data_IF_960124690080
#
_entry.id   IF_960124690080
#
_cell.length_a   1.000
_cell.length_b   1.000
_cell.length_c   1.000
_cell.angle_alpha   90.00
_cell.angle_beta   90.00
_cell.angle_gamma   90.00
#
_symmetry.space_group_name_H-M   'P 1'
#
loop_
_entity.id
_entity.type
_entity.pdbx_description
1 polymer ?
#
# COMPACT_ATOMS: atom_id res chain seq x y z
N UNK A 1 24.93 -22.21 16.62
CA UNK A 1 24.77 -22.10 14.86
C UNK A 1 23.73 -20.87 14.57
N UNK A 2 24.03 -19.57 14.90
CA UNK A 2 24.20 -18.56 14.68
C UNK A 2 24.83 -17.54 13.75
N UNK A 3 24.83 -17.79 12.01
CA UNK A 3 25.23 -17.17 11.44
C UNK A 3 24.37 -16.78 11.05
N UNK A 4 23.89 -15.13 10.57
CA UNK A 4 22.99 -14.28 9.38
C UNK A 4 21.70 -13.47 10.68
N UNK A 5 22.65 -12.83 11.42
CA UNK A 5 22.06 -11.37 11.57
C UNK A 5 23.13 -10.53 11.48
N UNK A 6 23.39 -9.80 10.54
CA UNK A 6 24.27 -9.00 10.08
C UNK A 6 24.49 -7.42 11.18
N UNK A 7 25.10 -7.02 11.65
CA UNK A 7 25.66 -5.94 12.48
C UNK A 7 24.35 -4.95 12.32
N UNK A 8 23.21 -5.23 12.88
CA UNK A 8 22.06 -4.27 12.92
C UNK A 8 22.49 -2.82 13.33
N UNK A 9 23.48 -2.55 14.42
CA UNK A 9 24.12 -1.13 14.88
C UNK A 9 25.39 -0.82 13.81
N UNK A 10 25.61 -1.64 12.98
CA UNK A 10 27.27 -1.58 12.19
C UNK A 10 26.64 -0.21 11.16
N UNK A 11 27.91 0.65 10.74
CA UNK A 11 28.03 1.94 10.03
C UNK A 11 27.51 1.50 8.80
N UNK A 12 27.82 0.33 7.98
CA UNK A 12 27.09 0.03 7.46
C UNK A 12 25.23 -0.08 6.69
N UNK A 13 24.77 -0.45 7.78
CA UNK A 13 23.46 -0.31 8.52
C UNK A 13 23.19 0.78 8.59
N UNK A 14 23.47 1.31 9.98
CA UNK A 14 22.88 3.08 10.12
C UNK A 14 23.02 3.71 9.35
N UNK A 15 24.43 3.65 7.88
CA UNK A 15 24.33 4.82 6.70
C UNK A 15 22.89 4.13 5.94
N UNK A 16 22.86 2.97 5.58
CA UNK A 16 21.80 2.92 4.64
C UNK A 16 20.61 2.83 5.04
N UNK A 17 20.27 2.92 6.43
CA UNK A 17 19.11 3.29 6.88
C UNK A 17 18.75 5.06 6.87
N UNK A 18 20.06 5.61 6.85
CA UNK A 18 20.11 7.42 6.90
C UNK A 18 19.75 7.61 5.13
N UNK A 19 20.47 7.43 4.58
CA UNK A 19 19.98 7.59 2.98
C UNK A 19 18.38 7.28 3.06
N UNK A 20 18.08 5.90 3.19
CA UNK A 20 16.19 5.36 3.05
C UNK A 20 15.45 6.77 3.88
N UNK A 21 16.25 6.82 4.85
CA UNK A 21 14.96 7.85 5.60
C UNK A 21 15.56 9.24 5.09
N UNK A 22 16.39 9.95 4.48
CA UNK A 22 16.42 11.15 3.77
C UNK A 22 15.59 10.90 2.93
N UNK A 23 15.62 10.05 1.95
CA UNK A 23 14.82 9.83 0.68
C UNK A 23 13.43 9.87 1.22
N UNK A 24 13.01 9.53 2.14
CA UNK A 24 11.51 9.26 2.61
C UNK A 24 11.14 10.42 2.97
N UNK A 25 11.66 10.96 3.63
CA UNK A 25 11.45 12.40 4.18
C UNK A 25 11.73 13.94 2.91
N UNK A 26 12.09 13.75 1.97
CA UNK A 26 12.38 14.30 0.87
C UNK A 26 11.10 14.25 0.08
N UNK A 27 10.43 12.69 -0.18
CA UNK A 27 9.26 12.46 -0.91
C UNK A 27 8.23 13.33 -0.43
N UNK A 28 8.12 12.67 1.58
CA UNK A 28 7.12 13.69 2.17
C UNK A 28 7.25 15.17 1.82
N UNK A 29 8.14 15.63 1.59
CA UNK A 29 8.21 17.10 1.59
C UNK A 29 7.93 17.74 0.44
N UNK A 30 8.08 16.99 -0.57
CA UNK A 30 7.66 17.12 -2.30
C UNK A 30 6.26 17.13 -2.19
N UNK A 31 5.63 16.11 -1.40
CA UNK A 31 3.96 15.74 -1.75
C UNK A 31 3.10 16.80 -1.23
N UNK A 32 2.26 17.29 -2.25
CA UNK A 32 1.70 18.43 -2.37
C UNK A 32 0.78 18.34 -0.56
N UNK A 33 0.13 17.34 -0.69
CA UNK A 33 -0.66 16.56 0.78
C UNK A 33 -0.18 16.70 1.78
N UNK A 34 1.04 15.43 1.81
CA UNK A 34 1.56 14.83 2.85
C UNK A 34 2.83 15.88 3.43
N UNK A 35 2.69 16.96 2.88
CA UNK A 35 3.67 17.98 3.50
C UNK A 35 3.52 18.79 4.32
N UNK A 36 2.24 19.02 4.63
CA UNK A 36 1.43 19.67 5.40
C UNK A 36 0.38 19.02 6.55
N UNK A 37 0.86 17.35 6.96
CA UNK A 37 0.44 16.66 7.61
C UNK A 37 0.69 17.14 8.98
N UNK A 38 -0.03 17.44 9.65
CA UNK A 38 0.19 18.01 11.52
C UNK A 38 1.27 17.02 11.74
N UNK A 39 1.26 15.07 11.41
CA UNK A 39 1.89 14.36 11.99
C UNK A 39 3.35 14.19 11.45
N UNK A 40 3.72 14.59 10.88
CA UNK A 40 4.62 15.30 10.28
C UNK A 40 5.66 16.10 10.51
N UNK A 41 4.75 17.20 10.81
CA UNK A 41 5.65 18.70 11.48
C UNK A 41 5.59 17.88 12.86
N UNK A 42 5.33 17.38 13.61
CA UNK A 42 5.12 16.75 15.15
C UNK A 42 6.42 15.74 15.00
N UNK A 43 6.79 14.84 14.19
CA UNK A 43 7.81 14.10 13.79
C UNK A 43 8.99 14.87 13.92
N UNK A 44 8.74 16.14 13.02
CA UNK A 44 10.74 16.62 12.82
C UNK A 44 10.68 17.62 13.91
N UNK A 45 9.81 17.64 14.54
CA UNK A 45 9.81 19.16 15.31
C UNK A 45 10.00 18.70 17.04
N UNK A 46 8.76 17.69 17.12
CA UNK A 46 8.78 17.06 18.88
C UNK A 46 10.27 16.20 19.23
N UNK A 47 10.54 17.00 20.53
CA UNK A 47 11.52 15.65 20.79
C UNK A 47 10.69 14.97 22.17
N UNK A 48 9.13 14.33 22.00
CA UNK A 48 8.15 13.76 22.62
C UNK A 48 7.73 12.73 21.52
N UNK A 49 8.05 12.74 20.37
CA UNK A 49 7.53 11.84 19.39
C UNK A 49 6.83 10.68 20.16
N UNK A 50 7.57 9.74 20.95
CA UNK A 50 6.68 8.31 22.05
C UNK A 50 5.60 8.69 22.68
N UNK A 51 5.55 10.03 23.16
CA UNK A 51 4.50 10.12 24.18
C UNK A 51 3.42 10.60 23.46
N UNK A 52 3.72 11.49 21.95
CA UNK A 52 2.71 11.71 21.11
C UNK A 52 2.07 10.33 20.26
N UNK A 53 2.85 9.53 19.66
CA UNK A 53 2.12 8.00 19.47
C UNK A 53 1.52 7.28 20.31
N UNK A 54 1.98 7.26 21.76
CA UNK A 54 1.04 7.08 22.87
C UNK A 54 -0.19 7.57 22.85
N UNK A 55 -0.88 8.89 22.91
CA UNK A 55 -1.69 9.34 23.26
C UNK A 55 -2.73 9.65 22.01
N UNK A 56 -1.61 9.52 20.40
CA UNK A 56 -2.85 8.87 19.58
C UNK A 56 -3.54 7.56 19.40
N UNK A 57 -3.11 6.40 20.04
CA UNK A 57 -3.30 5.36 19.76
C UNK A 57 -4.38 5.31 21.04
N UNK A 58 -4.47 6.32 21.78
CA UNK A 58 -5.27 6.31 22.85
C UNK A 58 -6.80 7.11 22.11
N UNK A 59 -6.40 7.64 21.68
CA UNK A 59 -7.40 8.60 20.68
C UNK A 59 -7.85 7.99 19.47
N UNK A 60 -7.64 7.12 18.62
CA UNK A 60 -7.51 6.60 17.76
C UNK A 60 -8.76 5.29 18.21
N UNK A 61 -9.50 5.78 19.44
CA UNK A 61 -10.72 5.06 19.83
C UNK A 61 -12.00 5.50 19.84
N UNK A 62 -11.65 6.70 19.48
CA UNK A 62 -12.62 8.03 19.63
C UNK A 62 -12.81 8.86 18.42
N UNK A 63 -12.45 8.81 17.80
CA UNK A 63 -12.32 10.15 16.60
C UNK A 63 -12.36 9.03 15.06
N UNK A 64 -12.97 7.98 15.23
CA UNK A 64 -13.65 7.22 13.87
C UNK A 64 -14.68 6.61 14.27
N UNK A 65 -16.01 7.18 13.83
CA UNK A 65 -17.46 6.44 14.22
C UNK A 65 -16.99 5.14 13.48
N UNK A 66 -17.71 4.48 13.77
CA UNK A 66 -17.77 2.68 12.82
C UNK A 66 -16.37 1.84 12.90
N UNK A 67 -15.14 1.94 13.35
CA UNK A 67 -14.59 1.06 13.01
C UNK A 67 -13.92 -0.24 13.96
N UNK A 68 -14.85 0.03 14.91
CA UNK A 68 -14.24 -1.23 16.17
C UNK A 68 -15.23 -2.15 17.36
N UNK A 69 -16.08 -2.11 16.60
CA UNK A 69 -17.11 -3.15 17.56
C UNK A 69 -17.52 -3.97 16.56
N UNK A 70 -17.34 -4.01 14.94
CA UNK A 70 -17.71 -5.38 14.03
C UNK A 70 -17.03 -6.53 13.54
N UNK A 71 -15.70 -6.55 13.59
CA UNK A 71 -14.75 -7.28 13.40
C UNK A 71 -14.79 -8.41 12.15
N UNK A 72 -16.13 -9.30 13.42
CA UNK A 72 -16.76 -10.21 12.74
C UNK A 72 -17.82 -9.79 11.41
N UNK A 73 -18.62 -8.61 11.52
CA UNK A 73 -19.32 -8.52 10.79
C UNK A 73 -19.04 -7.84 9.47
N UNK A 74 -18.38 -6.96 9.62
CA UNK A 74 -17.31 -6.47 8.34
C UNK A 74 -16.39 -7.35 7.58
N UNK A 75 -15.92 -8.45 8.58
CA UNK A 75 -15.27 -9.34 7.41
C UNK A 75 -16.22 -9.99 6.32
N UNK A 76 -17.24 -10.72 7.25
CA UNK A 76 -18.39 -11.64 6.73
C UNK A 76 -18.88 -10.58 4.93
N UNK A 77 -18.62 -9.05 5.16
CA UNK A 77 -19.46 -8.44 4.15
C UNK A 77 -18.29 -8.24 3.43
N UNK A 78 -17.08 -7.68 3.89
CA UNK A 78 -16.24 -7.64 3.03
C UNK A 78 -15.60 -8.84 2.03
N UNK A 79 -15.57 -9.89 2.91
CA UNK A 79 -15.44 -11.31 2.27
C UNK A 79 -16.61 -11.88 1.17
N UNK A 80 -18.03 -11.29 0.94
CA UNK A 80 -18.48 -11.82 0.47
C UNK A 80 -18.91 -10.44 -1.18
N UNK A 81 -17.89 -9.32 -0.76
CA UNK A 81 -17.93 -8.21 -1.70
C UNK A 81 -16.77 -8.57 -2.45
N UNK A 82 -15.27 -8.97 -1.17
CA UNK A 82 -14.16 -9.24 -2.20
C UNK A 82 -13.83 -9.96 -3.29
N UNK A 83 -14.97 -10.91 -3.81
CA UNK A 83 -14.76 -11.97 -5.18
C UNK A 83 -16.06 -10.80 -6.77
N UNK A 84 -16.20 -9.76 -5.99
CA UNK A 84 -17.13 -9.33 -7.11
C UNK A 84 -16.10 -8.37 -7.83
N UNK A 85 -15.73 -8.47 -8.89
CA UNK A 85 -14.75 -7.54 -10.01
C UNK A 85 -15.79 -6.39 -10.53
N UNK A 86 -15.04 -5.06 -10.14
CA UNK A 86 -15.41 -4.01 -10.25
C UNK A 86 -16.21 -4.12 -11.71
N UNK A 87 -17.14 -3.42 -11.97
CA UNK A 87 -18.08 -3.61 -13.03
C UNK A 87 -17.41 -2.32 -14.37
N UNK A 88 -16.59 -1.84 -13.92
CA UNK A 88 -16.51 -0.62 -14.79
C UNK A 88 -14.89 -0.52 -14.62
N UNK A 89 -13.73 -0.63 -14.96
CA UNK A 89 -12.45 -0.37 -14.29
C UNK A 89 -11.88 0.57 -14.86
N UNK A 90 -11.85 1.71 -14.45
CA UNK A 90 -11.29 2.49 -15.26
C UNK A 90 -9.71 2.42 -16.36
N UNK A 91 -9.65 2.74 -17.24
CA UNK A 91 -8.52 2.71 -18.07
C UNK A 91 -7.14 3.09 -17.18
N UNK A 92 -7.88 4.80 -17.09
CA UNK A 92 -5.94 5.31 -16.27
C UNK A 92 -5.21 4.45 -15.20
N UNK A 93 -6.33 3.58 -14.46
CA UNK A 93 -5.52 2.93 -13.25
C UNK A 93 -5.45 1.38 -13.29
N UNK A 94 -5.84 1.08 -14.60
CA UNK A 94 -5.37 -0.31 -14.99
C UNK A 94 -3.88 -0.15 -15.78
N UNK A 95 -3.41 1.16 -16.41
CA UNK A 95 -2.62 1.59 -17.24
C UNK A 95 -1.16 1.81 -16.29
N UNK A 96 -1.88 2.67 -15.21
CA UNK A 96 -1.05 3.12 -13.97
C UNK A 96 -0.53 1.54 -13.36
N UNK A 97 -1.61 0.93 -13.32
CA UNK A 97 -0.92 -0.48 -12.84
C UNK A 97 0.01 -1.57 -13.77
N UNK A 98 -0.39 -1.59 -14.53
CA UNK A 98 0.69 -2.28 -15.61
C UNK A 98 2.03 -1.50 -15.76
N UNK A 99 2.10 0.05 -15.54
CA UNK A 99 3.29 0.62 -15.27
C UNK A 99 4.43 0.28 -13.97
N UNK A 100 3.60 0.58 -13.28
CA UNK A 100 3.79 -0.02 -11.87
C UNK A 100 4.71 -1.68 -11.64
N UNK A 101 3.82 -2.45 -12.44
CA UNK A 101 4.19 -4.19 -12.66
C UNK A 101 6.02 -4.02 -13.12
N UNK A 102 5.24 -3.05 -14.41
CA UNK A 102 6.72 -3.05 -15.44
C UNK A 102 7.71 -2.45 -14.68
N UNK A 103 7.89 -1.16 -14.36
CA UNK A 103 8.87 -0.74 -13.29
C UNK A 103 9.34 -1.56 -11.99
N UNK A 104 8.27 -2.36 -11.60
CA UNK A 104 9.15 -3.35 -10.14
C UNK A 104 9.66 -4.45 -10.85
N UNK A 105 9.46 -5.24 -12.18
CA UNK A 105 10.22 -6.10 -13.01
C UNK A 105 11.57 -5.31 -13.31
N UNK A 106 11.55 -3.92 -13.60
CA UNK A 106 12.81 -3.72 -14.70
C UNK A 106 13.51 -3.20 -12.98
N UNK A 107 13.11 -2.64 -12.01
CA UNK A 107 13.58 -2.32 -10.65
C UNK A 107 14.67 -3.67 -10.16
N UNK A 108 13.84 -5.07 -10.12
CA UNK A 108 14.16 -6.06 -9.54
C UNK A 108 15.59 -6.78 -10.62
N UNK A 109 15.54 -6.07 -12.09
CA UNK A 109 16.51 -6.58 -12.79
C UNK A 109 18.17 -5.57 -12.70
N UNK A 110 17.32 -4.67 -12.59
CA UNK A 110 18.77 -3.25 -12.54
C UNK A 110 19.09 -3.20 -10.83
N UNK A 111 18.46 -4.10 -10.00
CA UNK A 111 19.11 -3.94 -8.81
C UNK A 111 20.07 -5.54 -8.51
N UNK A 112 20.13 -6.47 -9.58
CA UNK A 112 20.28 -7.79 -10.03
C UNK A 112 22.14 -7.22 -10.53
N UNK A 113 21.83 -6.62 -11.34
CA UNK A 113 23.00 -6.12 -11.99
C UNK A 113 23.52 -5.09 -11.36
N UNK A 114 23.13 -3.60 -10.53
CA UNK A 114 23.97 -3.19 -9.70
C UNK A 114 24.53 -3.80 -8.62
N UNK A 115 23.96 -4.80 -7.75
CA UNK A 115 24.48 -5.70 -7.00
C UNK A 115 25.94 -6.46 -7.47
N UNK A 116 25.73 -6.81 -8.46
CA UNK A 116 27.15 -7.71 -9.53
C UNK A 116 27.80 -6.55 -9.73
N UNK A 117 27.59 -5.22 -10.28
CA UNK A 117 28.43 -3.79 -10.19
C UNK A 117 29.54 -4.18 -8.96
N UNK A 118 28.99 -3.72 -7.73
CA UNK A 118 29.49 -3.48 -6.67
C UNK A 118 30.26 -4.59 -6.41
N UNK A 119 30.05 -5.76 -6.41
CA UNK A 119 31.04 -6.83 -6.22
C UNK A 119 32.03 -7.01 -7.25
N UNK A 120 32.07 -6.27 -8.69
CA UNK A 120 33.22 -6.68 -9.99
C UNK A 120 34.14 -4.98 -8.82
N UNK A 121 33.36 -4.14 -8.17
CA UNK A 121 33.91 -3.17 -8.15
C UNK A 121 34.95 -3.60 -6.76
N UNK A 122 34.49 -4.15 -6.06
CA UNK A 122 35.28 -5.00 -4.81
C UNK A 122 36.60 -5.71 -5.30
N UNK A 123 36.31 -6.66 -6.24
CA UNK A 123 37.17 -7.50 -6.87
C UNK A 123 38.59 -6.88 -7.68
N UNK A 124 37.85 -5.50 -8.29
CA UNK A 124 38.96 -4.75 -9.24
C UNK A 124 40.02 -4.38 -7.93
N UNK A 125 39.50 -3.58 -6.60
CA UNK A 125 39.62 -3.30 -5.40
C UNK A 125 40.71 -4.04 -5.07
N UNK A 126 40.27 -5.04 -4.92
CA UNK A 126 41.70 -6.02 -4.10
C UNK A 126 42.65 -6.54 -5.39
N UNK A 127 42.25 -6.63 -6.74
CA UNK A 127 43.17 -6.77 -7.68
C UNK A 127 44.01 -5.97 -8.07
N UNK A 128 43.62 -4.34 -7.52
CA UNK A 128 44.67 -3.11 -7.45
C UNK A 128 45.26 -3.33 -6.25
N UNK A 129 45.27 -3.65 -5.17
CA UNK A 129 45.75 -3.52 -3.86
C UNK A 129 47.12 -4.29 -4.20
N UNK A 130 46.65 -5.40 -4.34
CA UNK A 130 47.41 -7.19 -4.69
C UNK A 130 48.03 -6.43 -6.01
N UNK A 131 48.23 -5.86 -6.90
CA UNK A 131 48.99 -5.26 -7.59
C UNK A 131 50.25 -4.25 -7.01
N UNK A 132 49.55 -3.73 -6.58
CA UNK A 132 50.46 -2.32 -5.87
C UNK A 132 51.48 -2.93 -4.64
N UNK A 133 51.00 -4.19 -4.14
CA UNK A 133 51.76 -4.76 -3.45
C UNK A 133 52.85 -5.73 -3.94
N UNK A 134 52.48 -6.19 -5.20
CA UNK A 134 53.74 -7.09 -5.47
C UNK A 134 54.35 -6.36 -6.49
N UNK A 135 54.08 -5.13 -6.65
CA UNK A 135 55.33 -4.04 -7.63
C UNK A 135 56.29 -3.70 -6.23
N UNK A 136 55.72 -3.60 -4.67
CA UNK A 136 56.88 -3.17 -3.71
C UNK A 136 57.55 -4.28 -3.69
N UNK A 137 57.23 -5.59 -3.68
CA UNK A 137 58.40 -6.61 -3.72
C UNK A 137 59.36 -6.85 -4.43
N UNK A 138 59.22 -6.44 -6.35
CA UNK A 138 60.07 -5.85 -7.12
C UNK A 138 60.93 -5.10 -6.95
N UNK A 139 60.92 -4.20 -5.83
CA UNK A 139 61.91 -3.62 -5.79
C UNK A 139 63.11 -4.19 -4.81
N UNK A 140 62.84 -5.07 -4.32
CA UNK A 140 63.82 -5.86 -3.74
C UNK A 140 65.20 -6.91 -4.87
N UNK A 141 64.72 -6.80 -5.45
CA UNK A 141 65.21 -8.20 -6.96
C UNK A 141 65.82 -6.87 -7.71
N UNK A 142 64.98 -5.47 -8.23
CA UNK A 142 65.52 -4.39 -8.77
C UNK A 142 65.46 -3.32 -8.41
N UNK A 143 66.64 -2.77 -7.33
CA UNK A 143 66.81 -1.19 -6.78
C UNK A 143 66.86 -0.42 -7.95
N UNK A 144 67.26 -0.38 -9.23
CA UNK A 144 67.31 0.42 -10.15
C UNK A 144 66.11 1.24 -10.47
N UNK A 145 64.88 0.43 -10.10
CA UNK A 145 63.34 0.94 -10.55
C UNK A 145 62.74 1.34 -9.28
N UNK A 146 62.96 1.53 -7.98
CA UNK A 146 62.42 1.83 -7.19
C UNK A 146 61.52 2.99 -7.04
N UNK A 147 62.61 3.73 -7.64
CA UNK A 147 61.55 5.41 -7.28
C UNK A 147 59.80 5.30 -8.49
N UNK A 148 60.63 4.62 -9.31
CA UNK A 148 59.46 4.41 -10.20
C UNK A 148 58.55 3.58 -9.76
N UNK A 149 58.82 2.43 -9.51
CA UNK A 149 57.81 1.50 -8.74
C UNK A 149 56.72 2.19 -7.59
N UNK A 150 57.34 2.90 -6.77
CA UNK A 150 57.08 3.58 -5.62
C UNK A 150 55.96 4.58 -6.09
N UNK A 151 56.06 5.25 -7.09
CA UNK A 151 54.66 6.15 -7.64
C UNK A 151 53.99 5.22 -7.78
N UNK A 152 54.38 4.62 -9.16
CA UNK A 152 53.28 3.16 -9.38
C UNK A 152 52.04 2.35 -8.69
N UNK A 153 52.88 2.08 -7.38
CA UNK A 153 52.09 1.88 -6.20
C UNK A 153 51.39 2.60 -5.83
N UNK A 154 51.78 3.54 -5.27
CA UNK A 154 50.67 4.89 -4.49
C UNK A 154 49.75 4.93 -5.64
N UNK A 155 50.33 5.55 -6.93
CA UNK A 155 49.19 5.65 -8.40
C UNK A 155 48.15 4.75 -7.93
N UNK A 156 48.51 3.17 -7.93
CA UNK A 156 47.33 2.30 -7.76
C UNK A 156 46.44 2.11 -6.38
N UNK A 157 47.30 2.23 -5.19
CA UNK A 157 46.66 2.09 -4.15
C UNK A 157 45.71 3.76 -4.29
N UNK A 158 45.80 4.93 -4.49
CA UNK A 158 44.54 5.86 -5.02
C UNK A 158 43.55 5.38 -5.54
N UNK A 159 43.96 4.52 -6.90
CA UNK A 159 42.78 4.34 -7.58
C UNK A 159 42.15 3.28 -6.92
N UNK A 160 42.95 2.47 -6.09
CA UNK A 160 42.08 1.16 -5.50
C UNK A 160 41.13 2.04 -4.26
N UNK A 161 41.44 3.16 -3.41
CA UNK A 161 40.59 4.12 -2.60
C UNK A 161 39.57 4.97 -3.56
N UNK A 162 39.78 5.17 -4.85
CA UNK A 162 38.58 5.70 -5.45
C UNK A 162 37.56 4.67 -5.73
N UNK A 163 38.30 3.23 -6.18
CA UNK A 163 36.79 2.28 -6.74
C UNK A 163 36.54 2.03 -5.33
N UNK A 164 36.87 1.44 -4.45
CA UNK A 164 36.48 1.50 -2.72
C UNK A 164 35.32 2.74 -2.56
N UNK A 165 35.40 4.09 -2.43
CA UNK A 165 34.80 4.95 -2.13
C UNK A 165 33.50 5.11 -3.13
N UNK A 166 33.78 4.15 -4.88
CA UNK A 166 32.39 4.27 -5.70
C UNK A 166 31.86 3.19 -5.19
N UNK A 167 32.30 2.17 -4.68
CA UNK A 167 31.33 1.10 -4.26
C UNK A 167 30.81 1.10 -3.32
N UNK A 168 31.15 2.09 -2.37
CA UNK A 168 30.57 1.90 -0.89
C UNK A 168 29.05 2.58 -1.59
N UNK A 169 29.21 3.86 -2.19
CA UNK A 169 28.16 5.32 -2.75
C UNK A 169 27.47 3.66 -3.95
N UNK A 170 27.61 2.99 -3.90
CA UNK A 170 26.95 1.83 -5.43
C UNK A 170 26.46 1.34 -4.63
N UNK A 171 26.49 0.47 -3.35
CA UNK A 171 25.98 -0.20 -2.11
C UNK A 171 25.37 0.10 -1.37
N UNK A 172 25.74 1.30 -0.78
CA UNK A 172 25.00 1.72 0.39
C UNK A 172 23.63 2.86 -0.26
N UNK A 173 23.90 3.62 -0.99
CA UNK A 173 22.84 4.38 -1.63
C UNK A 173 22.04 4.01 -2.70
N UNK A 174 22.94 3.71 -3.81
CA UNK A 174 22.30 3.65 -4.93
C UNK A 174 21.55 2.18 -5.06
N UNK A 175 21.75 1.60 -4.53
CA UNK A 175 21.10 0.33 -4.62
C UNK A 175 20.05 0.31 -3.59
N UNK A 176 20.51 0.93 -2.20
CA UNK A 176 18.93 1.19 -1.17
C UNK A 176 18.07 2.46 -2.41
N UNK A 177 18.65 3.22 -3.08
CA UNK A 177 17.37 4.21 -3.71
C UNK A 177 16.85 2.92 -4.24
N UNK A 178 17.04 2.03 -5.48
CA UNK A 178 16.52 1.15 -6.00
C UNK A 178 15.45 0.44 -5.08
N UNK A 179 15.76 -0.02 -3.82
CA UNK A 179 14.92 -0.78 -2.67
C UNK A 179 13.30 0.03 -2.62
N UNK A 180 14.29 1.39 -2.35
CA UNK A 180 13.28 2.55 -1.71
C UNK A 180 12.11 2.82 -2.88
N UNK A 181 12.76 2.55 -3.99
CA UNK A 181 11.36 2.60 -5.15
C UNK A 181 10.83 1.57 -5.40
N UNK A 182 11.59 0.40 -5.08
CA UNK A 182 10.30 -0.95 -4.85
C UNK A 182 9.12 -1.02 -3.80
N UNK A 183 9.42 -0.22 -2.47
CA UNK A 183 8.68 0.10 -1.69
C UNK A 183 7.42 1.17 -2.22
N UNK A 184 7.89 1.62 -3.04
CA UNK A 184 7.19 2.94 -3.03
C UNK A 184 6.16 2.56 -4.20
N UNK A 185 6.38 1.32 -5.20
CA UNK A 185 5.74 0.62 -5.85
C UNK A 185 4.66 -0.27 -5.40
N UNK A 186 5.05 -1.19 -4.33
CA UNK A 186 4.11 -1.66 -3.56
C UNK A 186 2.96 -0.98 -2.92
N UNK A 187 3.39 0.57 -2.22
CA UNK A 187 2.61 0.89 -1.81
C UNK A 187 1.75 2.26 -2.64
N UNK A 188 1.94 2.03 -4.17
CA UNK A 188 1.27 2.61 -5.07
C UNK A 188 0.23 1.60 -5.29
N UNK A 189 0.39 0.37 -5.11
CA UNK A 189 -0.06 -0.93 -5.71
C UNK A 189 -1.42 -1.00 -4.56
N UNK A 190 -1.15 -1.02 -3.35
CA UNK A 190 -1.86 -1.20 -1.70
C UNK A 190 -2.95 -0.23 -2.14
N UNK A 191 -2.64 0.92 -2.73
CA UNK A 191 -3.25 2.28 -3.11
C UNK A 191 -4.41 2.13 -3.85
N UNK A 192 -4.06 1.68 -5.13
CA UNK A 192 -4.86 0.96 -6.40
C UNK A 192 -5.77 -0.22 -5.60
N UNK A 193 -5.20 -1.35 -4.54
CA UNK A 193 -6.11 -1.92 -4.27
C UNK A 193 -7.31 -1.20 -3.25
N UNK A 194 -6.51 0.11 -2.79
CA UNK A 194 -8.10 0.11 -1.56
C UNK A 194 -8.53 0.78 -2.27
N UNK A 195 -8.71 1.61 -3.16
CA UNK A 195 -9.04 2.33 -4.24
C UNK A 195 -10.40 1.59 -4.90
N UNK A 196 -9.52 0.26 -5.53
CA UNK A 196 -10.54 -1.24 -5.98
C UNK A 196 -11.59 -1.48 -5.03
N UNK A 197 -11.16 -1.57 -3.66
CA UNK A 197 -11.96 -1.96 -3.01
C UNK A 197 -13.02 -0.86 -2.74
N UNK A 198 -13.44 0.38 -2.90
CA UNK A 198 -13.97 1.78 -2.41
C UNK A 198 -14.82 1.32 -3.33
N UNK A 199 -14.31 0.96 -4.38
CA UNK A 199 -15.28 1.47 -5.73
C UNK A 199 -16.30 0.27 -5.82
N UNK A 200 -15.86 -1.23 -5.38
CA UNK A 200 -16.65 -2.21 -5.22
C UNK A 200 -17.76 -2.30 -4.16
N UNK A 201 -17.20 -1.31 -3.26
CA UNK A 201 -17.90 -0.84 -1.80
C UNK A 201 -19.30 0.13 -2.42
N UNK A 202 -18.90 0.61 -3.11
CA UNK A 202 -20.13 2.03 -3.81
C UNK A 202 -20.91 1.02 -4.38
N UNK A 203 -20.31 0.15 -5.52
CA UNK A 203 -21.46 -1.03 -6.64
C UNK A 203 -22.17 -1.65 -5.90
N UNK A 204 -21.35 -2.23 -4.67
CA UNK A 204 -22.52 -3.08 -3.81
C UNK A 204 -23.95 -2.20 -3.27
N UNK A 205 -23.46 -1.21 -3.06
CA UNK A 205 -24.59 -0.51 -1.75
C UNK A 205 -25.40 0.10 -2.74
N UNK A 206 -25.04 0.56 -4.31
CA UNK A 206 -25.61 0.97 -5.78
C UNK A 206 -26.86 -0.33 -5.72
N UNK A 207 -26.28 -1.24 -6.06
CA UNK A 207 -27.19 -2.98 -5.93
C UNK A 207 -28.32 -3.04 -5.02
N UNK A 208 -27.73 -2.87 -3.71
CA UNK A 208 -28.17 -2.94 -2.34
C UNK A 208 -29.69 -2.05 -2.60
N UNK A 209 -29.59 -0.86 -2.79
CA UNK A 209 -30.29 0.00 -3.19
C UNK A 209 -31.21 -0.32 -4.28
N UNK A 210 -30.79 -0.61 -5.38
CA UNK A 210 -32.03 -1.19 -6.57
C UNK A 210 -32.66 -2.15 -5.73
N UNK A 211 -32.50 -3.25 -5.57
CA UNK A 211 -33.08 -4.23 -4.58
C UNK A 211 -34.25 -3.94 -3.68
N UNK A 212 -34.20 -2.86 -3.06
CA UNK A 212 -34.98 -2.76 -2.06
C UNK A 212 -35.81 -1.65 -2.70
N UNK A 213 -35.57 -0.89 -3.93
CA UNK A 213 -36.09 -0.19 -4.74
C UNK A 213 -37.20 -1.18 -4.94
N UNK A 214 -36.81 -1.82 -5.93
CA UNK A 214 -37.67 -3.38 -6.12
C UNK A 214 -38.52 -4.10 -5.42
N UNK A 215 -38.02 -4.38 -4.66
CA UNK A 215 -39.07 -4.94 -3.21
C UNK A 215 -40.22 -3.80 -2.73
N UNK A 216 -39.71 -2.64 -2.45
CA UNK A 216 -40.91 -1.65 -2.35
C UNK A 216 -41.47 -1.28 -3.55
N UNK A 217 -41.06 -1.72 -4.71
CA UNK A 217 -41.87 -1.56 -6.06
C UNK A 217 -42.92 -2.02 -6.34
N UNK A 218 -42.63 -3.90 -5.73
CA UNK A 218 -42.81 -5.08 -5.88
C UNK A 218 -44.23 -4.83 -5.04
N UNK A 219 -44.04 -4.37 -3.81
CA UNK A 219 -44.74 -4.28 -2.56
C UNK A 219 -46.27 -2.75 -2.84
N UNK A 220 -45.84 -1.93 -3.79
CA UNK A 220 -46.61 -0.98 -4.41
C UNK A 220 -47.61 -1.61 -5.36
N UNK A 221 -47.00 -2.50 -6.36
CA UNK A 221 -47.71 -2.85 -7.68
C UNK A 221 -48.69 -3.73 -7.36
N UNK A 222 -48.61 -4.27 -6.27
CA UNK A 222 -49.77 -5.47 -5.51
C UNK A 222 -50.12 -6.61 -6.57
N UNK A 223 -49.42 -7.31 -7.33
CA UNK A 223 -49.35 -8.14 -8.57
C UNK A 223 -48.71 -9.10 -7.49
N UNK A 224 -49.76 -10.14 -7.35
CA UNK A 224 -49.33 -11.44 -6.44
C UNK A 224 -48.75 -12.54 -7.85
N UNK A 225 -47.97 -12.41 -7.97
CA UNK A 225 -47.13 -13.39 -8.64
C UNK A 225 -45.68 -13.16 -8.03
N UNK A 226 -44.64 -14.03 -7.27
CA UNK A 226 -44.68 -15.53 -8.00
C UNK A 226 -44.52 -15.98 -6.07
N UNK A 227 -44.91 -16.65 -5.44
CA UNK A 227 -44.86 -18.15 -5.22
C UNK A 227 -45.86 -19.13 -4.49
N UNK A 228 -46.75 -18.64 -4.00
CA UNK A 228 -48.05 -19.69 -3.79
C UNK A 228 -49.56 -19.08 -4.29
N UNK A 229 -49.05 -19.35 -5.88
CA UNK A 229 -50.49 -19.66 -6.80
C UNK A 229 -51.01 -21.01 -6.89
N UNK A 230 -51.25 -21.10 -5.37
CA UNK A 230 -52.58 -22.55 -5.05
C UNK A 230 -53.25 -22.04 -3.48
N UNK A 231 -54.33 -23.04 -3.91
CA UNK A 231 -55.16 -22.91 -3.37
C UNK A 231 -55.05 -22.93 -1.28
N UNK A 232 -53.62 -23.13 -1.46
CA UNK A 232 -53.21 -23.30 0.08
C UNK A 232 -52.58 -21.90 0.16
N UNK A 233 -52.67 -20.29 -0.47
CA UNK A 233 -52.55 -19.36 -0.17
C UNK A 233 -54.01 -18.43 0.18
N UNK A 234 -54.66 -19.26 -0.30
CA UNK A 234 -56.36 -18.43 0.16
C UNK A 234 -56.67 -19.00 1.82
N UNK A 235 -56.50 -20.36 1.64
CA UNK A 235 -56.35 -20.88 3.11
C UNK A 235 -55.87 -20.31 4.53
N UNK A 236 -54.63 -19.96 3.88
CA UNK A 236 -53.93 -19.01 4.62
C UNK A 236 -54.03 -17.95 5.12
N UNK A 237 -55.06 -16.79 4.11
CA UNK A 237 -55.32 -15.83 4.33
C UNK A 237 -56.66 -15.35 4.89
N UNK A 238 -57.73 -16.69 4.79
CA UNK A 238 -59.37 -17.00 5.67
C UNK A 238 -58.59 -17.35 6.85
N UNK A 239 -57.54 -17.69 7.50
CA UNK A 239 -57.19 -18.11 8.72
C UNK A 239 -56.68 -17.55 9.78
N UNK A 240 -55.74 -16.97 9.27
CA UNK A 240 -55.21 -15.86 9.92
C UNK A 240 -55.64 -14.17 9.69
N UNK A 241 -57.02 -14.14 8.93
CA UNK A 241 -58.23 -13.17 8.59
C UNK A 241 -58.97 -13.65 10.29
N UNK A 242 -58.83 -14.85 10.71
CA UNK A 242 -60.19 -15.00 11.79
C UNK A 242 -58.82 -14.69 12.96
N UNK A 243 -57.71 -14.81 13.38
CA UNK A 243 -56.88 -13.97 14.16
C UNK A 243 -56.67 -12.59 14.32
N UNK A 244 -57.01 -11.92 13.57
CA UNK A 244 -57.30 -10.72 13.72
C UNK A 244 -56.03 -9.52 13.50
N UNK A 245 -54.99 -10.37 12.67
CA UNK A 245 -53.51 -9.74 12.32
C UNK A 245 -54.20 -8.81 11.27
N UNK A 246 -53.58 -7.61 11.45
CA UNK A 246 -54.34 -6.24 10.39
C UNK A 246 -52.74 -6.13 9.56
N UNK A 247 -53.41 -6.76 8.00
CA UNK A 247 -52.55 -7.11 7.12
C UNK A 247 -52.37 -5.71 6.33
N UNK A 248 -53.23 -4.60 6.80
CA UNK A 248 -52.88 -3.38 6.22
C UNK A 248 -51.90 -2.81 7.12
N UNK A 249 -52.07 -2.90 8.08
CA UNK A 249 -50.58 -2.21 9.06
C UNK A 249 -49.31 -2.62 8.60
N UNK A 250 -49.45 -4.06 8.71
CA UNK A 250 -48.19 -5.04 8.29
C UNK A 250 -47.53 -4.62 7.09
N UNK A 251 -48.45 -4.41 6.10
CA UNK A 251 -48.09 -3.66 5.01
C UNK A 251 -47.43 -2.25 5.07
N UNK A 252 -48.00 -1.53 5.34
CA UNK A 252 -47.61 -0.06 5.82
C UNK A 252 -46.09 -0.22 6.67
N UNK A 253 -45.78 -0.89 7.85
CA UNK A 253 -45.04 -0.81 8.24
C UNK A 253 -43.86 -1.58 7.69
N UNK A 254 -43.78 -2.51 6.85
CA UNK A 254 -42.87 -2.97 6.13
C UNK A 254 -42.18 -1.96 4.97
N UNK A 255 -43.53 -0.98 4.19
CA UNK A 255 -43.29 -0.17 3.64
C UNK A 255 -42.49 1.11 4.20
N UNK A 256 -42.77 2.08 5.43
CA UNK A 256 -41.76 2.88 5.69
C UNK A 256 -40.64 2.15 6.37
N UNK A 257 -40.70 0.99 6.51
CA UNK A 257 -38.70 0.56 6.83
C UNK A 257 -38.17 0.37 5.65
N UNK A 258 -38.74 -0.34 4.79
CA UNK A 258 -37.98 0.09 3.28
C UNK A 258 -37.91 1.49 2.71
N UNK A 259 -38.93 2.33 2.89
CA UNK A 259 -38.32 3.43 2.75
C UNK A 259 -37.18 4.32 3.72
N UNK A 260 -37.37 4.03 4.82
CA UNK A 260 -36.40 4.43 5.44
C UNK A 260 -34.81 4.34 5.29
N UNK A 261 -34.57 2.49 5.07
CA UNK A 261 -34.00 1.82 4.65
C UNK A 261 -33.17 2.03 3.02
N UNK A 262 -33.98 2.88 2.47
CA UNK A 262 -33.68 3.64 1.40
C UNK A 262 -32.87 5.23 1.15
N UNK A 263 -33.63 5.67 2.42
CA UNK A 263 -33.60 6.98 2.65
C UNK A 263 -31.76 6.76 3.06
N UNK A 264 -31.51 5.60 4.23
CA UNK A 264 -30.04 5.56 4.58
C UNK A 264 -29.40 4.64 3.64
N UNK A 265 -29.49 3.88 3.07
CA UNK A 265 -28.65 3.64 1.54
C UNK A 265 -28.30 4.67 0.64
N UNK A 266 -29.15 5.47 0.57
CA UNK A 266 -29.42 6.77 -0.37
C UNK A 266 -28.38 7.64 -0.01
N UNK A 267 -27.83 7.79 1.39
CA UNK A 267 -26.91 8.77 2.18
C UNK A 267 -26.10 8.20 1.96
N UNK A 268 -26.35 6.91 2.40
CA UNK A 268 -24.69 5.85 2.43
C UNK A 268 -24.10 6.28 1.24
N UNK A 269 -24.71 6.11 0.26
CA UNK A 269 -24.51 6.23 -1.46
C UNK A 269 -23.28 7.53 -1.93
N UNK A 270 -24.36 8.80 -1.27
CA UNK A 270 -23.84 9.73 -1.31
C UNK A 270 -22.08 9.86 -0.76
N UNK A 271 -22.10 9.70 0.03
CA UNK A 271 -21.02 9.50 1.19
C UNK A 271 -19.82 8.47 0.42
N UNK A 272 -20.34 7.09 0.15
CA UNK A 272 -19.20 6.36 -0.77
C UNK A 272 -18.74 6.88 -2.08
N UNK A 273 -20.05 7.83 -2.58
CA UNK A 273 -19.65 8.02 -3.79
C UNK A 273 -18.47 9.30 -3.82
N UNK A 274 -18.75 10.72 -2.93
CA UNK A 274 -17.69 11.31 -2.41
C UNK A 274 -16.07 10.63 -2.14
N UNK A 275 -16.53 9.87 -1.78
CA UNK A 275 -15.14 9.10 -0.87
C UNK A 275 -14.48 8.09 -2.19
N UNK A 276 -14.96 7.58 -3.26
CA UNK A 276 -14.59 6.92 -4.04
C UNK A 276 -13.90 8.72 -5.56
N UNK A 277 -14.67 9.28 -5.54
CA UNK A 277 -14.51 10.52 -6.46
C UNK A 277 -13.25 11.60 -5.24
N UNK A 278 -12.78 11.50 -4.14
CA UNK A 278 -11.89 11.44 -3.57
C UNK A 278 -10.48 10.73 -3.28
N UNK A 279 -10.84 9.66 -3.77
CA UNK A 279 -9.63 8.71 -3.92
C UNK A 279 -8.74 8.76 -5.16
N UNK A 280 -9.83 9.07 -6.19
CA UNK A 280 -10.08 9.32 -7.87
C UNK A 280 -8.54 10.23 -8.10
N UNK A 281 -8.88 11.58 -7.25
CA UNK A 281 -8.29 12.93 -7.23
C UNK A 281 -6.99 12.52 -6.69
N UNK A 282 -6.95 11.97 -5.52
CA UNK A 282 -5.49 11.51 -4.73
C UNK A 282 -4.79 10.44 -5.39
N UNK A 283 -5.52 9.72 -6.38
CA UNK A 283 -4.58 8.56 -7.19
C UNK A 283 -3.61 8.90 -8.70
#
# INVERSE_FOLDING_TARGET
MEYVRGDRFGPDFTNRRAHSLQRFLARLSLHPVLRRADILHIFLESQEWNATMRSRGSRGSQSSDGANNGVFDNLTESFMTAFSKVHKPDKRFIEVRERSDKLDEDLVQIEKIVARVARRENDIETDQRDLAEQFQKLILLEPGVETAVHHFAASIEDTAHGTRDLRDITDQDYLGSLRDMQAYSLALKSLLKAREQKQVDFESLVEYLNKATAERDGALSGHGGSGLSGASGFITRKFEDVRGVDHEQARRERRVKLERKIDDLTGAIELAKRTSEGFDNEV
#
